data_IF_530293857798
#
_entry.id   IF_530293857798
#
_cell.length_a   1.000
_cell.length_b   1.000
_cell.length_c   1.000
_cell.angle_alpha   90.00
_cell.angle_beta   90.00
_cell.angle_gamma   90.00
#
_symmetry.space_group_name_H-M   'P 1'
#
loop_
_entity.id
_entity.type
_entity.pdbx_description
1 polymer ?
#
# COMPACT_ATOMS: atom_id res chain seq x y z
N UNK A 1 -63.84 40.08 15.94
CA UNK A 1 -62.54 40.40 15.05
C UNK A 1 -61.05 40.21 15.09
N UNK A 2 -60.35 40.56 16.29
CA UNK A 2 -59.57 40.10 16.81
C UNK A 2 -58.93 38.83 16.88
N UNK A 3 -59.98 37.79 17.37
CA UNK A 3 -59.69 35.95 17.37
C UNK A 3 -59.54 35.31 16.06
N UNK A 4 -59.76 36.18 14.71
CA UNK A 4 -59.46 35.30 13.86
C UNK A 4 -58.43 36.32 12.76
N UNK A 5 -57.81 37.61 13.43
CA UNK A 5 -56.67 38.21 13.01
C UNK A 5 -55.39 37.20 13.73
N UNK A 6 -55.36 36.92 14.79
CA UNK A 6 -54.46 36.02 15.71
C UNK A 6 -54.45 34.87 15.21
N UNK A 7 -55.55 34.30 14.56
CA UNK A 7 -55.96 32.83 14.07
C UNK A 7 -54.71 32.56 12.64
N UNK A 8 -55.10 33.78 11.57
CA UNK A 8 -54.06 33.54 10.95
C UNK A 8 -52.52 33.90 10.55
N UNK A 9 -52.70 34.60 11.98
CA UNK A 9 -50.88 35.48 11.94
C UNK A 9 -50.38 34.05 12.30
N UNK A 10 -51.12 33.06 13.54
CA UNK A 10 -50.51 31.59 13.76
C UNK A 10 -50.75 30.41 12.37
N UNK A 11 -51.21 30.46 11.24
CA UNK A 11 -51.48 30.10 9.94
C UNK A 11 -50.16 30.66 9.29
N UNK A 12 -49.46 31.50 9.53
CA UNK A 12 -48.35 32.08 8.71
C UNK A 12 -47.44 31.88 9.00
N UNK A 13 -47.00 31.11 10.39
CA UNK A 13 -45.94 30.99 11.33
C UNK A 13 -45.70 29.52 10.92
N UNK A 14 -45.74 29.03 10.14
CA UNK A 14 -45.47 27.32 9.68
C UNK A 14 -44.26 27.75 8.65
N UNK A 15 -43.32 27.06 9.42
CA UNK A 15 -42.03 27.51 8.42
C UNK A 15 -41.97 25.91 7.30
N UNK A 16 -41.84 26.31 6.29
CA UNK A 16 -41.47 25.41 5.13
C UNK A 16 -40.29 24.79 4.52
N UNK A 17 -40.53 23.78 5.74
CA UNK A 17 -39.37 23.11 6.06
C UNK A 17 -39.67 22.50 4.68
N UNK A 18 -38.69 22.94 3.43
CA UNK A 18 -38.55 21.68 1.92
C UNK A 18 -38.01 21.00 2.71
N UNK A 19 -38.87 19.32 2.53
CA UNK A 19 -38.09 17.90 2.66
C UNK A 19 -37.21 17.80 2.02
N UNK A 20 -36.42 17.34 1.80
CA UNK A 20 -35.74 16.46 0.82
C UNK A 20 -36.07 15.40 0.89
N UNK A 21 -36.79 15.20 -0.52
CA UNK A 21 -37.65 13.84 -0.42
C UNK A 21 -36.45 12.51 -1.20
N UNK A 22 -36.13 11.43 -0.95
CA UNK A 22 -35.14 10.25 -1.67
C UNK A 22 -36.32 9.69 -2.28
N UNK A 23 -36.10 9.42 -3.35
CA UNK A 23 -37.39 8.82 -4.59
C UNK A 23 -36.37 7.53 -4.54
N UNK A 24 -35.28 7.22 -4.73
CA UNK A 24 -34.78 5.62 -4.51
C UNK A 24 -33.40 5.84 -4.04
N UNK A 25 -33.00 4.72 -3.46
CA UNK A 25 -31.38 4.52 -2.59
C UNK A 25 -30.82 3.34 -3.22
N UNK A 26 -29.79 3.59 -3.50
CA UNK A 26 -28.84 2.49 -4.40
C UNK A 26 -28.29 1.84 -3.23
N UNK A 27 -28.05 2.33 -2.01
CA UNK A 27 -27.07 1.78 -1.21
C UNK A 27 -26.94 0.37 -0.93
N UNK A 28 -28.65 -0.31 -1.10
CA UNK A 28 -28.53 -1.84 -1.39
C UNK A 28 -27.83 -2.44 -2.16
N UNK A 29 -27.63 -1.92 -3.26
CA UNK A 29 -26.95 -2.57 -5.00
C UNK A 29 -25.81 -1.84 -5.03
N UNK A 30 -24.73 -2.01 -4.27
CA UNK A 30 -23.75 -1.42 -4.27
C UNK A 30 -22.79 -2.41 -3.90
N UNK A 31 -22.03 -3.41 -5.53
CA UNK A 31 -21.27 -4.26 -5.52
C UNK A 31 -19.45 -3.69 -5.10
N UNK A 32 -19.17 -4.91 -4.62
CA UNK A 32 -17.20 -4.29 -4.26
C UNK A 32 -16.63 -4.72 -5.52
N UNK A 33 -15.89 -4.43 -5.93
CA UNK A 33 -14.39 -5.25 -6.94
C UNK A 33 -13.60 -4.94 -5.96
N UNK A 34 -13.15 -6.64 -5.59
CA UNK A 34 -11.34 -6.71 -5.42
C UNK A 34 -10.73 -6.63 -6.93
N UNK A 35 -9.58 -5.84 -6.44
CA UNK A 35 -7.51 -5.90 -6.86
C UNK A 35 -8.00 -7.34 -7.72
N UNK A 36 -7.06 -7.43 -9.03
CA UNK A 36 -6.41 -9.16 -9.50
C UNK A 36 -5.06 -9.23 -8.95
N UNK A 37 -4.69 -8.55 -7.46
CA UNK A 37 -3.55 -8.81 -6.46
C UNK A 37 -3.62 -10.25 -5.55
N UNK A 38 -2.06 -10.38 -5.70
CA UNK A 38 -2.25 -11.91 -5.03
C UNK A 38 -2.76 -11.75 -3.11
N UNK A 39 -2.86 -10.23 -2.68
CA UNK A 39 -3.89 -10.03 -1.82
C UNK A 39 -4.82 -9.14 -2.17
N UNK A 40 -6.03 -9.85 -2.01
CA UNK A 40 -6.91 -9.37 -2.86
C UNK A 40 -7.58 -8.36 -1.99
N UNK A 41 -7.49 -6.79 -2.18
CA UNK A 41 -7.63 -5.61 -1.53
C UNK A 41 -8.63 -4.98 -2.12
N UNK A 42 -10.07 -4.27 -1.68
CA UNK A 42 -11.09 -3.26 -2.09
C UNK A 42 -10.64 -2.66 -3.00
N UNK A 43 -10.88 -2.23 -3.97
CA UNK A 43 -10.35 -1.39 -5.52
C UNK A 43 -11.18 -0.35 -5.62
N UNK A 44 -12.26 -0.67 -5.63
CA UNK A 44 -13.57 0.05 -6.09
C UNK A 44 -14.87 -0.64 -5.93
N UNK A 45 -16.16 0.40 -5.16
CA UNK A 45 -17.79 0.19 -5.42
C UNK A 45 -18.05 0.63 -6.52
N UNK A 46 -18.86 -0.25 -7.30
CA UNK A 46 -19.47 -0.03 -8.15
C UNK A 46 -21.54 -0.20 -7.92
N UNK A 47 -22.24 0.85 -9.08
CA UNK A 47 -23.62 0.14 -9.16
C UNK A 47 -24.05 0.45 -10.17
N UNK A 48 -24.96 0.02 -10.66
CA UNK A 48 -25.64 0.25 -11.83
C UNK A 48 -26.80 0.82 -11.97
N UNK A 49 -27.12 1.93 -12.32
CA UNK A 49 -28.32 2.89 -11.64
C UNK A 49 -28.92 3.38 -13.28
N UNK A 50 -30.19 3.44 -12.87
CA UNK A 50 -31.15 3.80 -14.57
C UNK A 50 -31.41 5.38 -14.40
N UNK A 51 -31.00 6.10 -15.51
CA UNK A 51 -30.98 7.76 -15.55
C UNK A 51 -32.34 7.98 -16.04
N UNK A 52 -33.16 7.12 -16.73
CA UNK A 52 -34.17 7.50 -17.50
C UNK A 52 -35.40 7.59 -16.58
N UNK A 53 -35.83 6.71 -15.32
CA UNK A 53 -35.99 7.04 -13.96
C UNK A 53 -36.39 8.38 -13.59
N UNK A 54 -37.12 9.23 -13.40
CA UNK A 54 -37.34 10.49 -12.45
C UNK A 54 -36.40 11.43 -13.37
N UNK A 55 -36.50 11.40 -14.41
CA UNK A 55 -36.06 12.66 -15.37
C UNK A 55 -35.42 13.78 -14.30
N UNK A 56 -36.54 14.64 -13.81
CA UNK A 56 -36.19 15.80 -13.36
C UNK A 56 -35.42 15.60 -11.46
N UNK A 57 -35.05 14.59 -11.22
CA UNK A 57 -34.93 14.60 -10.04
C UNK A 57 -32.97 14.46 -9.99
N UNK A 58 -32.36 14.78 -9.04
CA UNK A 58 -31.13 15.09 -8.56
C UNK A 58 -30.51 13.69 -8.09
N UNK A 59 -29.12 13.61 -8.06
CA UNK A 59 -28.20 12.60 -7.81
C UNK A 59 -27.47 13.17 -6.47
N UNK A 60 -28.09 12.41 -5.59
CA UNK A 60 -26.75 12.65 -4.09
C UNK A 60 -26.01 11.55 -4.15
N UNK A 61 -24.46 12.28 -4.27
CA UNK A 61 -23.44 10.79 -4.15
C UNK A 61 -22.69 11.01 -2.94
N UNK A 62 -22.41 10.61 -1.91
CA UNK A 62 -21.40 10.61 -0.69
C UNK A 62 -20.38 9.64 -1.01
N UNK A 63 -18.79 10.37 -1.30
CA UNK A 63 -17.72 10.11 -1.70
C UNK A 63 -16.52 10.52 -0.21
N UNK A 64 -16.10 9.26 0.00
CA UNK A 64 -14.99 9.62 0.88
C UNK A 64 -13.68 10.02 0.37
N UNK A 65 -12.80 10.61 1.11
CA UNK A 65 -11.58 11.17 0.75
C UNK A 65 -10.86 10.66 -0.27
N UNK A 66 -10.06 11.40 -1.42
CA UNK A 66 -9.14 10.34 -1.94
C UNK A 66 -9.63 9.31 -2.85
N UNK A 67 -11.00 9.66 -3.29
CA UNK A 67 -12.03 9.06 -4.67
C UNK A 67 -12.12 9.57 -5.70
N UNK A 68 -11.56 8.68 -6.82
CA UNK A 68 -12.28 9.01 -8.24
C UNK A 68 -13.84 8.49 -8.69
N UNK A 69 -14.54 9.64 -8.86
CA UNK A 69 -15.56 8.84 -9.51
C UNK A 69 -15.56 8.68 -11.08
N UNK A 70 -16.54 7.93 -11.38
CA UNK A 70 -16.28 7.35 -12.72
C UNK A 70 -17.79 7.16 -13.42
N UNK A 71 -18.42 7.36 -14.53
CA UNK A 71 -19.51 7.23 -14.73
C UNK A 71 -19.52 6.10 -16.11
N UNK A 72 -19.48 5.10 -15.97
CA UNK A 72 -19.19 3.85 -16.71
C UNK A 72 -17.21 4.08 -16.97
N UNK A 73 -16.94 4.28 -18.16
CA UNK A 73 -15.49 4.49 -18.24
C UNK A 73 -15.14 5.55 -18.23
N UNK A 74 -15.71 6.70 -17.99
CA UNK A 74 -15.45 8.10 -17.95
C UNK A 74 -14.93 8.49 -16.77
N UNK A 75 -13.51 9.41 -16.62
CA UNK A 75 -13.54 9.76 -15.79
C UNK A 75 -14.05 11.24 -14.87
N UNK A 76 -15.66 11.51 -13.99
CA UNK A 76 -15.88 12.60 -13.89
C UNK A 76 -14.92 13.76 -12.91
N UNK A 77 -14.39 13.31 -11.63
CA UNK A 77 -13.54 14.29 -10.98
C UNK A 77 -13.04 13.28 -10.12
N UNK A 78 -11.85 13.46 -9.05
CA UNK A 78 -11.44 13.33 -8.18
C UNK A 78 -11.27 14.65 -6.92
N UNK A 79 -12.07 13.26 -5.79
CA UNK A 79 -12.19 13.99 -4.87
C UNK A 79 -11.08 14.55 -3.53
N UNK A 80 -10.81 15.12 -3.08
CA UNK A 80 -9.40 15.26 -2.39
C UNK A 80 -9.95 15.24 -0.67
N UNK A 81 -11.28 15.64 -0.59
CA UNK A 81 -11.47 15.48 0.82
C UNK A 81 -13.03 14.64 1.09
N UNK A 82 -13.41 14.62 2.58
CA UNK A 82 -14.87 13.84 2.30
C UNK A 82 -15.96 14.85 1.32
N UNK A 83 -16.47 14.55 0.39
CA UNK A 83 -17.67 15.14 -0.48
C UNK A 83 -18.86 14.75 -0.67
N UNK A 84 -20.15 15.41 -0.50
CA UNK A 84 -21.23 14.97 -0.60
C UNK A 84 -21.92 16.01 -1.99
N UNK A 85 -21.59 15.10 -2.62
CA UNK A 85 -22.02 16.03 -4.37
C UNK A 85 -23.44 15.54 -5.08
N UNK A 86 -24.37 17.11 -5.27
CA UNK A 86 -25.35 16.64 -5.54
C UNK A 86 -25.52 17.34 -7.06
N UNK A 87 -25.52 16.18 -8.32
CA UNK A 87 -25.51 16.46 -9.13
C UNK A 87 -27.03 16.39 -10.28
N UNK A 88 -27.27 17.10 -11.32
CA UNK A 88 -28.56 17.23 -11.80
C UNK A 88 -28.43 15.92 -12.90
N UNK A 89 -29.65 15.18 -12.84
CA UNK A 89 -29.73 13.86 -14.01
C UNK A 89 -29.07 14.15 -15.06
N UNK A 90 -29.38 15.84 -15.34
CA UNK A 90 -28.98 16.34 -17.05
C UNK A 90 -27.52 16.27 -17.20
N UNK A 91 -26.44 16.45 -16.27
CA UNK A 91 -25.67 16.55 -16.44
C UNK A 91 -24.51 15.07 -16.67
N UNK A 92 -25.14 13.78 -15.88
CA UNK A 92 -24.92 12.54 -16.24
C UNK A 92 -25.73 11.64 -17.32
N UNK A 93 -26.96 12.34 -17.94
CA UNK A 93 -27.42 11.82 -18.67
C UNK A 93 -26.37 11.30 -20.53
N UNK A 94 -25.76 12.40 -20.96
CA UNK A 94 -24.38 12.00 -21.68
C UNK A 94 -23.63 10.70 -21.53
N UNK A 95 -23.52 10.38 -20.19
CA UNK A 95 -22.64 9.02 -20.12
C UNK A 95 -23.61 7.48 -19.94
N UNK A 96 -25.27 7.99 -20.12
CA UNK A 96 -26.15 7.01 -20.65
C UNK A 96 -25.23 5.27 -21.28
N UNK A 97 -25.98 4.46 -21.14
CA UNK A 97 -25.87 2.85 -21.99
C UNK A 97 -27.14 3.27 -22.99
N UNK A 98 -27.32 2.60 -24.31
CA UNK A 98 -28.25 3.24 -25.14
C UNK A 98 -29.23 2.42 -24.31
N UNK A 99 -29.56 1.61 -23.59
CA UNK A 99 -30.67 0.83 -22.66
C UNK A 99 -30.83 2.33 -21.50
N UNK A 100 -30.80 3.30 -21.39
CA UNK A 100 -30.43 4.52 -20.03
C UNK A 100 -30.00 4.06 -19.02
N UNK A 101 -29.89 2.55 -18.76
CA UNK A 101 -28.53 2.56 -18.12
C UNK A 101 -26.69 2.71 -17.76
N UNK A 102 -26.46 3.61 -15.81
CA UNK A 102 -25.54 4.10 -16.10
C UNK A 102 -24.70 3.24 -15.11
N UNK A 103 -23.20 3.03 -15.39
CA UNK A 103 -22.46 2.43 -14.27
C UNK A 103 -21.92 3.41 -13.28
N UNK A 104 -21.68 3.73 -12.21
CA UNK A 104 -21.32 4.79 -11.30
C UNK A 104 -20.32 3.88 -10.61
N UNK A 105 -19.57 3.83 -10.40
CA UNK A 105 -18.13 3.43 -9.80
C UNK A 105 -16.86 4.53 -9.10
N UNK A 106 -16.98 4.18 -7.80
CA UNK A 106 -16.30 4.87 -6.99
C UNK A 106 -15.05 3.93 -6.41
N UNK A 107 -13.50 4.48 -7.32
CA UNK A 107 -12.58 4.08 -7.23
C UNK A 107 -11.86 4.98 -5.90
N UNK A 108 -11.31 4.21 -4.91
CA UNK A 108 -10.63 4.10 -4.14
C UNK A 108 -9.91 2.90 -3.28
N UNK A 109 -8.44 2.46 -2.96
CA UNK A 109 -8.12 1.44 -2.10
C UNK A 109 -8.69 1.09 -1.04
N UNK A 110 -8.92 0.11 -0.35
CA UNK A 110 -9.25 -0.26 1.02
C UNK A 110 -11.21 0.59 0.94
N UNK A 111 -11.46 1.05 -0.30
CA UNK A 111 -13.02 1.45 -0.12
C UNK A 111 -13.97 0.75 0.60
N UNK A 112 -14.91 0.90 1.54
CA UNK A 112 -16.16 0.39 2.16
C UNK A 112 -17.17 0.56 1.14
N UNK A 113 -18.13 -0.21 1.70
CA UNK A 113 -19.44 -0.13 1.01
C UNK A 113 -20.16 1.12 1.83
N UNK A 114 -19.85 1.39 2.91
CA UNK A 114 -20.60 1.93 4.48
C UNK A 114 -19.94 3.45 3.88
N UNK A 115 -19.15 3.88 3.41
CA UNK A 115 -18.36 5.11 3.21
C UNK A 115 -18.81 5.51 1.59
N UNK A 116 -19.38 4.62 0.93
CA UNK A 116 -20.16 5.51 -0.35
C UNK A 116 -21.86 5.42 -0.46
N UNK A 117 -22.45 6.26 -0.71
CA UNK A 117 -23.67 6.15 -1.07
C UNK A 117 -24.37 6.90 -2.31
N UNK A 118 -25.26 6.30 -2.72
CA UNK A 118 -25.56 7.07 -4.21
C UNK A 118 -27.74 6.97 -3.10
N UNK A 119 -27.95 8.07 -4.01
CA UNK A 119 -29.42 8.58 -3.67
C UNK A 119 -30.16 9.44 -4.70
N UNK A 120 -31.32 9.12 -5.51
CA UNK A 120 -32.01 9.91 -6.36
C UNK A 120 -32.91 10.42 -5.64
N UNK A 121 -33.07 11.76 -5.85
CA UNK A 121 -34.19 12.20 -5.00
C UNK A 121 -34.57 14.02 -5.58
N UNK A 122 -35.22 14.35 -4.83
CA UNK A 122 -35.07 16.49 -4.89
C UNK A 122 -34.68 16.83 -3.90
N UNK A 123 -32.93 17.41 -4.20
CA UNK A 123 -32.57 18.02 -3.25
C UNK A 123 -32.29 19.03 -4.19
N UNK A 124 -32.50 20.46 -2.61
CA UNK A 124 -31.63 21.55 -3.06
C UNK A 124 -30.38 21.78 -2.99
N UNK A 125 -30.12 22.17 -4.55
CA UNK A 125 -28.63 22.51 -4.97
C UNK A 125 -27.79 23.70 -3.90
N UNK A 126 -27.36 22.15 -3.12
CA UNK A 126 -26.59 23.41 -1.99
C UNK A 126 -24.87 23.73 -2.59
N UNK A 127 -24.76 23.08 -3.45
CA UNK A 127 -23.65 24.08 -4.06
C UNK A 127 -23.23 23.28 -5.70
N UNK A 128 -23.44 23.89 -6.65
CA UNK A 128 -22.62 23.82 -8.08
C UNK A 128 -21.17 24.05 -7.94
N UNK A 129 -20.54 22.51 -7.56
CA UNK A 129 -19.00 22.67 -7.52
C UNK A 129 -18.83 22.46 -9.13
N UNK A 130 -18.24 23.79 -9.49
CA UNK A 130 -17.53 24.23 -11.04
C UNK A 130 -16.44 22.89 -11.17
N UNK A 131 -16.66 22.49 -11.74
CA UNK A 131 -15.41 21.38 -11.93
C UNK A 131 -14.33 21.97 -12.20
N UNK A 132 -13.75 22.05 -10.84
CA UNK A 132 -12.31 22.58 -10.98
C UNK A 132 -11.34 22.06 -12.05
N UNK A 133 -10.38 22.83 -12.89
CA UNK A 133 -9.58 22.37 -14.13
C UNK A 133 -8.34 21.36 -13.81
N UNK A 134 -8.57 20.54 -14.30
CA UNK A 134 -7.58 19.55 -14.15
C UNK A 134 -6.40 19.27 -13.13
N UNK A 135 -6.79 19.38 -12.25
CA UNK A 135 -5.71 18.32 -10.92
C UNK A 135 -5.72 17.00 -11.35
N UNK A 136 -4.36 17.11 -12.56
CA UNK A 136 -3.37 16.02 -13.00
C UNK A 136 -3.39 15.53 -11.41
N UNK A 137 -4.07 14.39 -10.95
CA UNK A 137 -3.76 14.00 -9.50
C UNK A 137 -2.42 13.13 -9.98
N UNK A 138 -0.79 12.78 -9.42
CA UNK A 138 0.10 12.13 -9.63
C UNK A 138 -0.45 11.25 -9.33
N UNK A 139 -0.31 9.77 -10.22
CA UNK A 139 -0.58 8.43 -10.04
C UNK A 139 -0.02 7.39 -8.79
N UNK A 140 -0.60 7.23 -8.32
CA UNK A 140 0.08 6.79 -6.68
C UNK A 140 1.12 5.49 -7.49
N UNK A 141 2.09 5.86 -7.83
CA UNK A 141 3.06 5.41 -7.44
C UNK A 141 3.73 3.94 -6.85
N UNK A 142 3.65 3.18 -6.95
CA UNK A 142 3.82 1.44 -6.69
C UNK A 142 5.46 1.98 -6.31
N UNK A 143 5.51 2.60 -5.32
CA UNK A 143 6.78 3.13 -4.46
C UNK A 143 7.67 2.04 -4.22
N UNK A 144 7.06 1.09 -3.32
CA UNK A 144 7.74 -0.16 -3.16
C UNK A 144 8.24 -1.21 -4.22
N UNK A 145 7.53 -1.45 -5.38
CA UNK A 145 8.10 -1.84 -6.33
C UNK A 145 9.32 -1.30 -6.94
N UNK A 146 9.24 -0.06 -7.11
CA UNK A 146 10.08 1.07 -7.92
C UNK A 146 11.84 0.28 -6.85
N UNK A 147 11.51 0.93 -5.55
CA UNK A 147 12.21 0.50 -4.54
C UNK A 147 12.69 -0.87 -4.26
N UNK A 148 12.06 -1.99 -4.81
CA UNK A 148 12.60 -3.62 -4.92
C UNK A 148 13.38 -4.00 -6.23
N UNK A 149 12.95 -3.15 -7.09
CA UNK A 149 14.02 -3.04 -8.70
C UNK A 149 15.17 -2.67 -8.10
N UNK A 150 15.01 -1.36 -7.67
CA UNK A 150 16.30 -0.47 -7.47
C UNK A 150 17.58 -1.20 -6.32
N UNK A 151 17.08 -1.95 -5.67
CA UNK A 151 17.82 -2.47 -4.62
C UNK A 151 17.94 -3.88 -4.74
N UNK A 152 17.37 -4.72 -5.44
CA UNK A 152 17.48 -5.37 -6.64
C UNK A 152 18.79 -5.61 -7.47
N UNK A 153 19.00 -4.84 -8.45
CA UNK A 153 19.97 -3.93 -9.68
C UNK A 153 21.16 -3.94 -8.44
N UNK A 154 20.84 -3.41 -7.79
CA UNK A 154 22.40 -2.44 -6.57
C UNK A 154 22.75 -4.06 -5.90
N UNK A 155 22.07 -4.99 -5.83
CA UNK A 155 22.87 -6.10 -5.09
C UNK A 155 23.50 -6.78 -5.96
N UNK A 156 22.60 -7.28 -7.26
CA UNK A 156 22.81 -7.85 -7.88
C UNK A 156 24.48 -7.86 -8.37
N UNK A 157 24.89 -6.14 -8.97
CA UNK A 157 25.68 -5.44 -9.37
C UNK A 157 27.11 -5.41 -8.48
N UNK A 158 26.21 -5.77 -7.31
CA UNK A 158 27.62 -5.31 -5.93
C UNK A 158 28.31 -7.29 -6.21
N UNK A 159 27.09 -8.11 -6.21
CA UNK A 159 27.44 -10.05 -6.69
C UNK A 159 28.13 -9.56 -7.95
N UNK A 160 28.21 -9.03 -8.82
CA UNK A 160 29.01 -9.26 -9.92
C UNK A 160 30.34 -8.96 -9.71
N UNK A 161 30.47 -7.51 -8.96
CA UNK A 161 31.86 -7.17 -8.55
C UNK A 161 32.28 -8.12 -7.64
N UNK A 162 31.59 -8.56 -6.75
CA UNK A 162 32.50 -9.72 -5.84
C UNK A 162 32.37 -10.59 -6.74
N UNK A 163 31.93 -11.12 -7.58
CA UNK A 163 32.31 -12.37 -8.41
C UNK A 163 33.80 -12.25 -9.12
N UNK A 164 33.97 -10.89 -9.74
CA UNK A 164 34.64 -10.32 -10.28
C UNK A 164 36.25 -10.19 -9.96
N UNK A 165 35.93 -9.62 -8.68
CA UNK A 165 37.62 -9.44 -8.01
C UNK A 165 37.54 -10.80 -7.09
N UNK A 166 36.90 -11.48 -6.42
CA UNK A 166 37.00 -12.93 -5.58
C UNK A 166 36.53 -14.22 -6.46
N UNK A 167 36.62 -14.38 -7.63
CA UNK A 167 36.15 -15.37 -7.84
C UNK A 167 36.28 -16.78 -7.29
N UNK A 168 37.49 -17.11 -6.64
CA UNK A 168 37.50 -18.24 -6.16
C UNK A 168 36.99 -18.54 -4.51
N UNK A 169 36.46 -17.51 -4.17
CA UNK A 169 35.97 -17.26 -2.58
C UNK A 169 34.47 -17.04 -3.02
N UNK A 170 33.73 -16.15 -4.45
CA UNK A 170 32.69 -16.67 -4.80
C UNK A 170 32.15 -18.08 -4.74
N UNK A 171 32.91 -19.41 -5.41
CA UNK A 171 32.87 -20.75 -5.20
C UNK A 171 32.54 -21.42 -4.19
N UNK A 172 33.52 -21.01 -3.22
CA UNK A 172 33.45 -21.48 -1.73
C UNK A 172 31.93 -20.91 -1.01
N UNK A 173 31.61 -20.16 -1.07
CA UNK A 173 30.57 -19.61 -0.75
C UNK A 173 28.92 -20.21 -1.55
N UNK A 174 28.51 -20.53 -2.58
CA UNK A 174 28.07 -20.83 -3.66
C UNK A 174 27.45 -22.16 -2.92
N UNK A 175 28.48 -22.92 -2.48
CA UNK A 175 28.26 -24.07 -2.21
C UNK A 175 27.53 -24.27 -0.50
N UNK A 176 26.91 -24.79 0.00
CA UNK A 176 26.43 -24.77 1.59
C UNK A 176 27.29 -25.45 2.95
N UNK A 177 27.85 -26.43 1.59
CA UNK A 177 29.16 -27.47 2.24
C UNK A 177 30.37 -26.61 3.08
N UNK A 178 30.42 -25.67 2.41
CA UNK A 178 31.97 -25.42 2.40
C UNK A 178 32.11 -24.15 3.25
N UNK A 179 30.83 -23.17 3.63
CA UNK A 179 30.68 -22.18 4.25
C UNK A 179 31.27 -23.44 5.95
N UNK A 180 31.07 -24.54 6.20
CA UNK A 180 31.12 -25.03 7.23
C UNK A 180 32.24 -25.67 7.40
N UNK A 181 33.26 -25.61 5.93
CA UNK A 181 34.73 -26.21 5.66
C UNK A 181 35.46 -24.51 5.94
N UNK A 182 34.55 -23.55 6.73
CA UNK A 182 35.11 -22.78 7.07
C UNK A 182 35.79 -22.79 8.87
N UNK A 183 35.60 -23.86 9.17
CA UNK A 183 36.44 -24.49 10.43
C UNK A 183 37.86 -24.67 10.49
N UNK A 184 38.14 -25.57 9.17
CA UNK A 184 39.40 -26.04 8.67
C UNK A 184 40.25 -24.67 8.61
N UNK A 185 39.70 -23.29 8.12
CA UNK A 185 40.25 -22.26 7.85
C UNK A 185 40.61 -21.73 9.31
N UNK A 186 40.13 -21.97 10.37
CA UNK A 186 39.68 -21.49 11.07
C UNK A 186 41.40 -22.49 12.05
N UNK A 187 41.60 -23.67 11.56
CA UNK A 187 42.43 -24.33 12.36
C UNK A 187 43.93 -24.30 11.53
N UNK A 188 43.90 -23.45 10.51
CA UNK A 188 45.24 -22.72 9.98
C UNK A 188 45.77 -21.67 10.29
N UNK A 189 45.80 -21.36 12.17
CA UNK A 189 47.06 -20.36 12.69
C UNK A 189 47.11 -19.46 12.18
N UNK A 190 46.22 -18.95 11.33
CA UNK A 190 46.17 -17.24 11.14
C UNK A 190 45.26 -16.38 11.48
N UNK A 191 44.74 -16.38 12.79
CA UNK A 191 43.24 -15.37 13.12
C UNK A 191 43.57 -14.24 12.14
N UNK A 192 44.80 -13.52 11.22
CA UNK A 192 44.58 -12.58 10.45
C UNK A 192 44.11 -12.87 8.88
N UNK A 193 43.44 -14.23 8.73
CA UNK A 193 43.00 -14.48 7.44
C UNK A 193 40.93 -14.57 7.97
N UNK A 194 40.97 -14.61 9.01
CA UNK A 194 39.82 -14.90 9.72
C UNK A 194 38.88 -13.08 9.41
N UNK A 195 39.39 -12.19 9.48
CA UNK A 195 38.93 -10.78 9.39
C UNK A 195 39.29 -10.53 7.72
N UNK A 196 39.56 -11.27 6.73
CA UNK A 196 39.64 -10.52 5.60
C UNK A 196 38.91 -9.83 4.64
N UNK A 197 38.94 -8.61 4.15
CA UNK A 197 38.03 -7.77 3.49
C UNK A 197 36.89 -8.38 2.71
N UNK A 198 37.57 -9.68 2.29
CA UNK A 198 36.91 -10.42 1.47
C UNK A 198 35.30 -11.44 2.19
N UNK A 199 35.30 -11.58 3.33
CA UNK A 199 34.45 -12.31 4.08
C UNK A 199 33.10 -11.22 4.72
N UNK A 200 33.82 -9.79 5.26
CA UNK A 200 33.07 -8.74 5.46
C UNK A 200 32.23 -8.50 4.57
N UNK A 201 33.16 -7.92 3.23
CA UNK A 201 32.23 -8.14 1.89
C UNK A 201 31.02 -8.46 1.42
N UNK A 202 31.25 -9.89 1.38
CA UNK A 202 30.34 -11.41 1.34
C UNK A 202 29.05 -10.80 2.67
N UNK A 203 29.44 -11.09 4.16
CA UNK A 203 28.47 -10.71 5.18
C UNK A 203 27.42 -9.01 4.91
N UNK A 204 28.38 -8.52 4.20
CA UNK A 204 27.75 -7.00 3.97
C UNK A 204 26.42 -7.59 2.73
N UNK A 205 26.86 -8.49 1.88
CA UNK A 205 26.30 -8.73 0.60
C UNK A 205 24.93 -9.60 1.01
N UNK A 206 25.20 -10.58 2.32
CA UNK A 206 24.25 -11.34 2.45
C UNK A 206 23.11 -10.72 3.54
N UNK A 207 23.47 -9.91 3.84
CA UNK A 207 22.26 -8.96 4.94
C UNK A 207 21.87 -7.50 3.80
N UNK A 208 22.44 -7.35 2.88
CA UNK A 208 21.38 -6.58 2.25
C UNK A 208 20.56 -7.47 1.17
N UNK A 209 20.71 -8.73 1.41
CA UNK A 209 19.77 -9.52 0.97
C UNK A 209 18.63 -9.91 1.11
N UNK A 210 18.74 -10.07 2.49
CA UNK A 210 18.18 -10.70 3.94
C UNK A 210 17.25 -9.48 4.54
N UNK A 211 18.13 -8.13 4.51
CA UNK A 211 17.12 -7.01 4.36
C UNK A 211 16.31 -6.41 3.41
N UNK A 212 16.55 -7.15 2.24
CA UNK A 212 15.37 -6.48 0.87
C UNK A 212 14.28 -8.02 1.54
N UNK A 213 14.72 -9.27 1.36
CA UNK A 213 13.81 -10.08 2.00
C UNK A 213 12.97 -9.76 3.28
N UNK A 214 13.22 -9.35 4.42
CA UNK A 214 12.49 -8.72 5.10
C UNK A 214 11.54 -7.62 5.00
N UNK A 215 12.40 -6.51 4.33
CA UNK A 215 11.29 -5.53 3.62
C UNK A 215 10.08 -6.20 2.99
N UNK A 216 10.49 -7.48 1.78
CA UNK A 216 9.22 -7.44 1.17
C UNK A 216 8.24 -8.44 2.17
N UNK A 217 8.55 -9.28 3.10
CA UNK A 217 7.74 -9.51 3.96
C UNK A 217 7.05 -8.74 4.55
N UNK A 218 7.62 -7.91 5.04
CA UNK A 218 7.08 -6.75 6.45
C UNK A 218 5.93 -6.37 5.34
N UNK A 219 6.14 -5.93 4.45
CA UNK A 219 5.16 -5.10 3.44
C UNK A 219 3.99 -5.83 3.27
N UNK A 220 4.74 -7.30 2.81
CA UNK A 220 3.23 -8.44 2.11
C UNK A 220 2.29 -8.69 3.38
N UNK A 221 2.99 -8.75 4.70
CA UNK A 221 2.33 -8.81 5.95
C UNK A 221 1.22 -7.30 6.47
N UNK A 222 1.64 -5.98 5.64
CA UNK A 222 0.97 -4.81 6.38
C UNK A 222 1.63 -4.05 7.73
N UNK A 223 2.36 -4.57 7.63
CA UNK A 223 3.21 -4.30 9.13
C UNK A 223 3.72 -3.28 8.94
N UNK A 224 3.74 -2.15 9.81
CA UNK A 224 4.65 -1.14 9.94
C UNK A 224 5.95 -1.03 10.20
N UNK A 225 6.73 -0.87 9.44
CA UNK A 225 8.33 -1.10 10.31
C UNK A 225 8.63 -0.04 10.90
N UNK A 226 8.84 -0.25 11.94
CA UNK A 226 9.47 0.51 13.09
C UNK A 226 9.04 2.36 13.19
N UNK A 227 7.77 2.11 12.87
CA UNK A 227 7.34 3.50 12.83
C UNK A 227 7.82 4.65 11.40
N UNK A 228 8.52 4.27 10.44
CA UNK A 228 8.66 4.86 9.30
C UNK A 228 7.85 3.83 8.85
N UNK A 229 6.77 4.98 8.52
CA UNK A 229 5.45 4.60 7.58
C UNK A 229 6.14 4.11 6.18
N UNK A 230 5.67 3.05 5.83
CA UNK A 230 5.90 2.24 4.65
C UNK A 230 5.20 3.10 3.45
N UNK A 231 4.48 3.96 3.68
CA UNK A 231 4.25 4.83 2.70
C UNK A 231 5.25 5.68 2.23
N UNK A 232 6.71 5.58 2.47
CA UNK A 232 7.57 6.63 2.21
C UNK A 232 8.49 6.20 0.96
N UNK A 233 8.77 7.85 0.83
CA UNK A 233 9.45 8.07 -0.84
C UNK A 233 10.61 7.08 -0.85
N UNK A 234 10.95 6.73 -2.03
CA UNK A 234 11.63 5.54 -2.56
C UNK A 234 13.45 5.59 -1.88
N UNK A 235 13.38 6.79 -1.71
CA UNK A 235 14.72 7.32 -0.83
C UNK A 235 14.52 6.94 0.24
N UNK A 236 13.73 7.00 0.94
CA UNK A 236 13.56 6.57 2.58
C UNK A 236 13.74 4.96 2.72
N UNK A 237 12.80 4.62 1.90
CA UNK A 237 12.90 3.24 1.62
C UNK A 237 14.52 2.69 1.50
N UNK A 238 15.70 3.29 0.77
CA UNK A 238 16.47 2.69 0.19
C UNK A 238 17.58 3.26 1.65
N UNK A 239 17.31 4.50 2.25
CA UNK A 239 18.02 4.78 3.46
C UNK A 239 17.44 3.84 4.58
N UNK A 240 16.70 3.77 4.58
CA UNK A 240 16.25 2.50 5.94
C UNK A 240 16.81 1.28 5.42
N UNK A 241 16.95 0.35 4.10
CA UNK A 241 17.34 -0.85 3.62
C UNK A 241 19.09 -0.68 4.35
N UNK A 242 19.90 0.59 3.75
CA UNK A 242 21.04 0.33 3.57
C UNK A 242 21.02 0.31 5.93
N UNK A 243 20.62 1.27 6.21
CA UNK A 243 21.22 1.36 7.93
C UNK A 243 20.69 -0.08 8.21
N UNK A 244 19.58 -0.50 8.02
CA UNK A 244 19.00 -2.00 8.61
C UNK A 244 19.82 -3.24 7.94
N UNK A 245 20.64 -3.04 6.88
CA UNK A 245 21.39 -3.93 6.42
C UNK A 245 22.69 -3.94 6.90
N UNK A 246 23.17 -2.91 7.27
CA UNK A 246 24.31 -2.22 7.97
C UNK A 246 24.16 -2.63 9.44
N UNK A 247 23.12 -2.53 10.27
CA UNK A 247 23.23 -2.77 11.56
C UNK A 247 23.03 -4.18 11.86
N UNK A 248 22.40 -4.79 11.02
CA UNK A 248 21.93 -6.58 10.71
C UNK A 248 24.07 -6.87 10.40
N UNK A 249 24.59 -6.49 10.13
CA UNK A 249 25.65 -7.01 9.44
C UNK A 249 27.11 -6.95 11.03
N UNK A 250 26.96 -5.24 11.34
CA UNK A 250 27.55 -5.18 13.04
C UNK A 250 27.10 -6.46 13.68
N UNK A 251 26.11 -6.45 13.80
CA UNK A 251 25.09 -7.93 14.82
C UNK A 251 25.51 -9.08 14.76
N UNK A 252 25.77 -9.04 13.19
CA UNK A 252 26.31 -10.57 12.66
C UNK A 252 27.42 -10.47 13.23
N UNK A 253 28.47 -9.67 12.58
CA UNK A 253 30.03 -9.60 13.11
C UNK A 253 30.25 -9.76 14.74
N UNK A 254 29.68 -8.97 14.96
CA UNK A 254 29.77 -8.95 16.54
C UNK A 254 29.75 -10.64 17.37
N UNK A 255 28.19 -11.02 16.91
CA UNK A 255 28.05 -12.42 17.18
C UNK A 255 29.03 -13.56 16.81
N UNK A 256 29.70 -13.45 15.44
CA UNK A 256 30.67 -14.21 14.82
C UNK A 256 32.01 -14.21 16.32
N UNK A 257 32.15 -13.06 16.58
CA UNK A 257 33.71 -12.20 17.18
C UNK A 257 33.39 -13.06 18.53
N UNK A 258 32.14 -13.13 19.14
CA UNK A 258 31.66 -14.18 20.18
C UNK A 258 31.54 -15.54 20.40
N UNK A 259 31.71 -16.12 19.30
CA UNK A 259 31.61 -17.30 19.09
C UNK A 259 32.77 -17.32 19.25
N UNK A 260 33.60 -17.06 18.73
CA UNK A 260 35.06 -17.07 17.67
C UNK A 260 35.80 -17.13 19.49
N UNK A 261 35.58 -16.26 20.13
CA UNK A 261 36.40 -15.99 21.29
C UNK A 261 35.77 -17.14 22.69
N UNK A 262 34.79 -17.35 22.57
CA UNK A 262 34.06 -18.53 23.30
C UNK A 262 34.77 -19.99 23.17
N UNK A 263 34.35 -20.21 21.46
CA UNK A 263 35.39 -21.52 21.10
C UNK A 263 36.82 -21.63 21.46
N UNK A 264 37.67 -20.50 21.60
CA UNK A 264 38.88 -20.39 21.67
C UNK A 264 39.06 -20.33 23.28
N UNK A 265 38.83 -19.30 24.22
CA UNK A 265 38.78 -19.65 26.13
C UNK A 265 37.97 -21.26 26.58
N UNK A 266 37.13 -21.84 25.95
CA UNK A 266 36.60 -23.66 26.09
C UNK A 266 37.59 -24.17 25.23
N UNK A 267 38.65 -24.03 24.59
CA UNK A 267 39.56 -24.75 23.64
C UNK A 267 38.78 -26.12 23.50
N UNK A 268 37.39 -26.28 22.38
CA UNK A 268 37.03 -27.33 21.70
C UNK A 268 37.63 -27.93 21.16
N UNK A 269 38.36 -27.94 20.67
CA UNK A 269 39.49 -29.14 20.05
C UNK A 269 38.92 -29.82 19.53
N UNK A 270 37.66 -30.49 19.92
CA UNK A 270 37.08 -31.95 19.64
C UNK A 270 35.79 -32.10 20.40
N UNK A 271 35.01 -31.93 19.88
CA UNK A 271 33.35 -32.52 19.74
C UNK A 271 31.83 -31.56 19.13
N UNK A 272 32.55 -31.03 17.28
CA UNK A 272 30.93 -31.29 16.46
C UNK A 272 31.36 -32.27 15.23
N UNK A 273 31.54 -33.66 15.87
CA UNK A 273 30.48 -34.57 14.88
C UNK A 273 29.02 -34.10 15.00
N UNK A 274 28.34 -34.51 13.46
CA UNK A 274 26.85 -33.99 13.56
C UNK A 274 25.95 -34.77 13.43
N UNK A 275 25.68 -35.46 15.02
CA UNK A 275 24.69 -36.12 15.81
C UNK A 275 24.62 -35.76 16.72
N UNK A 276 23.76 -34.79 17.38
CA UNK A 276 23.40 -34.36 18.66
C UNK A 276 22.06 -32.94 18.67
N UNK A 277 21.33 -32.91 17.43
CA UNK A 277 20.37 -32.38 17.57
C UNK A 277 19.05 -32.82 17.05
N UNK A 278 18.69 -33.90 17.26
CA UNK A 278 17.55 -34.80 17.52
C UNK A 278 17.00 -35.46 18.87
N UNK A 279 16.78 -34.29 19.41
CA UNK A 279 15.58 -34.58 20.72
C UNK A 279 16.05 -33.31 21.70
#
# INVERSE_FOLDING_TARGET
MLFQGLLLLMLSSFPSKSLAQVLINYDSALHENFSDSWLKQKESVAVTVDVNQFPDASWRIRLPKGTGLFFNDALWEYYPSDTILVISNNAIAPFKNNEGKLEVTALKRGISVEEFSIKKGYFKTLNEVSPSENVLVKRDKDEIKNFFFIALIAVLFLIAIFRAFFPAIFGIFWNPKSVFSIEDIWESGSFSKIYSAELLFYLVLINMCTGLLVILVIHGLGIDFFGMGLDGEVEKLTYGWLIFSLMLTIITFLKFLWLGTGAFLFNLKRLLSPISFIY
#
